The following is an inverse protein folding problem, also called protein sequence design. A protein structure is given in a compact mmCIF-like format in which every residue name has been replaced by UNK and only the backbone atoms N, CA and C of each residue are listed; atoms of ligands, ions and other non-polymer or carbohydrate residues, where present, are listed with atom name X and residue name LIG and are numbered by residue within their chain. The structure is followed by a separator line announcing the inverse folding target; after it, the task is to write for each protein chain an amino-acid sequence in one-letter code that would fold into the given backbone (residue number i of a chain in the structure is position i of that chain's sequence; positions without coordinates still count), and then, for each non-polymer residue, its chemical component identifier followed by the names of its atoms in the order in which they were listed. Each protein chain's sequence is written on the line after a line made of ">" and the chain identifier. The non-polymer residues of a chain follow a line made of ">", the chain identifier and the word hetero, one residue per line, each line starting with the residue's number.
data_IF_083989846046
#
_entry.id   IF_083989846046
#
_cell.length_a   1.000
_cell.length_b   1.000
_cell.length_c   1.000
_cell.angle_alpha   90.00
_cell.angle_beta   90.00
_cell.angle_gamma   90.00
#
_symmetry.space_group_name_H-M   'P 1'
#
loop_
_entity.id
_entity.type
_entity.pdbx_description
1 polymer ?
#
# COMPACT_ATOMS: atom_id res chain seq x y z
N UNK A 1 18.53 20.87 -8.17
CA UNK A 1 18.72 19.98 -9.84
C UNK A 1 17.96 19.23 -10.13
N UNK A 2 17.56 19.54 -11.81
CA UNK A 2 16.51 19.14 -12.70
C UNK A 2 17.19 17.25 -12.31
N UNK A 3 16.34 16.47 -12.27
CA UNK A 3 15.88 15.12 -12.81
C UNK A 3 16.11 15.07 -14.57
N UNK A 4 17.49 14.72 -14.83
CA UNK A 4 17.58 13.95 -16.16
C UNK A 4 17.25 13.09 -16.45
N UNK A 5 16.01 12.33 -16.69
CA UNK A 5 15.46 11.27 -16.94
C UNK A 5 15.97 10.89 -18.69
N UNK A 6 16.77 9.71 -18.69
CA UNK A 6 17.63 9.67 -20.25
C UNK A 6 16.26 8.77 -20.86
N UNK A 7 15.52 9.38 -22.02
CA UNK A 7 14.56 8.39 -22.66
C UNK A 7 14.98 7.15 -23.12
N UNK A 8 16.03 6.55 -23.14
CA UNK A 8 16.48 5.34 -24.18
C UNK A 8 17.23 4.66 -22.77
N UNK A 9 16.67 4.82 -21.42
CA UNK A 9 16.77 3.44 -20.29
C UNK A 9 15.13 3.34 -20.31
N UNK A 10 14.91 2.11 -20.65
CA UNK A 10 14.01 1.08 -20.13
C UNK A 10 13.65 1.46 -18.65
N UNK A 11 12.22 2.06 -18.52
CA UNK A 11 11.73 2.28 -16.87
C UNK A 11 12.50 0.73 -16.14
N UNK A 12 12.23 1.27 -14.99
CA UNK A 12 13.15 -0.36 -13.93
C UNK A 12 11.47 -1.19 -14.18
N UNK A 13 11.76 -2.37 -14.42
CA UNK A 13 10.46 -3.25 -14.92
C UNK A 13 10.45 -3.06 -13.26
N UNK A 14 9.06 -2.59 -12.73
CA UNK A 14 7.95 -2.74 -11.71
C UNK A 14 8.53 -3.59 -10.47
N UNK A 15 8.52 -3.31 -9.62
CA UNK A 15 8.79 -4.56 -8.99
C UNK A 15 7.64 -5.64 -8.64
N UNK A 16 7.53 -6.64 -8.87
CA UNK A 16 6.70 -7.75 -8.88
C UNK A 16 6.50 -8.07 -7.75
N UNK A 17 6.64 -7.40 -6.60
CA UNK A 17 6.21 -7.85 -5.18
C UNK A 17 6.49 -6.18 -4.63
N UNK A 18 5.47 -5.64 -3.81
CA UNK A 18 5.63 -4.59 -2.90
C UNK A 18 5.15 -4.87 -1.50
N UNK A 19 6.02 -4.87 -0.86
CA UNK A 19 5.27 -4.96 0.73
C UNK A 19 4.84 -3.04 1.20
N UNK A 20 4.29 -3.04 1.79
CA UNK A 20 3.23 -2.00 2.75
C UNK A 20 4.62 -1.46 3.82
N UNK A 21 4.84 0.06 3.64
CA UNK A 21 5.46 0.58 4.98
C UNK A 21 5.89 -0.04 6.19
N UNK A 22 4.69 -0.37 6.84
CA UNK A 22 4.19 -0.88 7.93
C UNK A 22 4.48 -2.63 7.95
N UNK A 23 4.81 -3.13 6.84
CA UNK A 23 4.98 -4.76 6.61
C UNK A 23 3.88 -5.71 6.65
N UNK A 24 3.01 -4.83 6.78
CA UNK A 24 1.54 -5.54 7.03
C UNK A 24 1.09 -6.31 5.53
N UNK A 25 1.22 -5.91 4.58
CA UNK A 25 0.29 -5.99 3.30
C UNK A 25 1.25 -6.39 2.51
N UNK A 26 1.66 -7.25 1.67
CA UNK A 26 2.29 -7.73 0.78
C UNK A 26 1.45 -7.61 -0.81
N UNK A 27 1.19 -6.88 -1.86
CA UNK A 27 1.04 -7.30 -3.39
C UNK A 27 1.99 -7.49 -4.16
N UNK A 28 1.64 -8.65 -4.57
CA UNK A 28 2.59 -9.10 -5.66
C UNK A 28 1.50 -9.58 -7.21
N UNK A 29 2.10 -9.11 -8.43
CA UNK A 29 1.94 -8.91 -9.65
C UNK A 29 1.76 -10.48 -10.10
N UNK A 30 0.46 -10.83 -10.70
CA UNK A 30 0.73 -12.07 -11.29
C UNK A 30 0.46 -11.41 -13.02
N UNK A 31 1.40 -11.90 -13.81
CA UNK A 31 1.94 -11.31 -15.12
C UNK A 31 0.55 -12.41 -16.49
N UNK A 32 0.64 -13.42 -16.13
CA UNK A 32 -0.25 -14.69 -16.47
C UNK A 32 -1.46 -14.34 -16.82
N UNK A 33 -2.68 -13.41 -15.80
CA UNK A 33 -3.78 -13.32 -15.61
C UNK A 33 -4.02 -12.02 -15.56
N UNK A 34 -2.95 -11.40 -15.84
CA UNK A 34 -3.15 -10.30 -15.53
C UNK A 34 -3.88 -9.58 -14.35
N UNK A 35 -3.62 -10.01 -12.74
CA UNK A 35 -4.06 -10.31 -11.48
C UNK A 35 -3.00 -9.56 -10.42
N UNK A 36 -3.90 -9.36 -9.06
CA UNK A 36 -2.88 -8.92 -8.43
C UNK A 36 -2.82 -9.68 -6.79
N UNK A 37 -2.34 -10.90 -6.16
CA UNK A 37 -2.26 -11.92 -5.23
C UNK A 37 -1.75 -10.67 -4.25
N UNK A 38 -2.88 -10.86 -3.47
CA UNK A 38 -2.16 -9.53 -1.58
C UNK A 38 -2.62 -11.25 -0.68
N UNK A 39 -1.49 -10.64 0.43
CA UNK A 39 -1.07 -11.27 1.34
C UNK A 39 -1.20 -10.10 2.43
N UNK A 40 -2.34 -10.06 3.80
CA UNK A 40 -1.87 -9.61 4.80
C UNK A 40 -1.63 -10.31 6.16
N UNK A 41 -0.55 -10.19 6.62
CA UNK A 41 0.26 -10.62 7.87
C UNK A 41 0.49 -10.05 9.02
N UNK A 42 -0.06 -10.13 9.81
CA UNK A 42 -0.05 -9.33 10.92
C UNK A 42 1.25 -10.05 11.87
N UNK A 43 1.73 -11.31 11.92
CA UNK A 43 2.81 -11.73 12.58
C UNK A 43 4.46 -10.76 12.10
N UNK A 44 4.07 -10.09 11.21
CA UNK A 44 5.36 -9.51 10.83
C UNK A 44 5.73 -8.40 11.97
N UNK A 45 6.84 -8.37 12.38
CA UNK A 45 8.06 -7.68 13.15
C UNK A 45 7.37 -6.29 13.01
N UNK A 46 7.01 -5.54 13.53
CA UNK A 46 7.41 -3.62 13.70
C UNK A 46 8.04 -3.39 12.86
N UNK A 47 7.65 -2.83 11.43
CA UNK A 47 8.16 -2.06 10.66
C UNK A 47 9.52 -1.21 11.44
N UNK A 48 8.71 -0.63 12.38
CA UNK A 48 9.39 0.93 12.92
C UNK A 48 9.27 0.70 13.93
N UNK A 49 10.63 0.96 14.70
CA UNK A 49 10.98 1.09 16.59
C UNK A 49 11.84 2.12 17.08
N UNK A 50 10.63 2.93 17.50
CA UNK A 50 11.62 4.54 17.83
C UNK A 50 11.87 3.98 19.56
N UNK A 51 13.05 3.94 19.52
CA UNK A 51 13.98 3.93 20.77
C UNK A 51 13.71 4.59 21.95
N UNK A 52 13.30 6.45 21.74
CA UNK A 52 13.41 7.71 21.92
C UNK A 52 12.15 7.05 23.32
N UNK A 53 12.88 7.49 24.78
CA UNK A 53 11.69 7.46 25.73
C UNK A 53 11.25 8.72 25.99
N UNK A 54 9.80 9.18 25.70
CA UNK A 54 9.08 10.25 25.76
C UNK A 54 9.44 11.12 24.24
N UNK A 55 9.25 10.59 23.11
CA UNK A 55 9.97 10.99 21.94
C UNK A 55 9.30 12.58 21.74
N UNK A 56 7.76 12.64 22.08
CA UNK A 56 7.34 13.87 21.82
C UNK A 56 6.79 14.49 22.75
N UNK A 57 7.64 14.92 24.19
CA UNK A 57 7.56 15.53 25.41
C UNK A 57 6.08 15.45 25.88
N UNK A 58 5.54 14.47 25.94
CA UNK A 58 3.70 14.51 26.13
C UNK A 58 3.89 15.25 27.66
N UNK A 59 4.39 14.33 28.15
CA UNK A 59 4.68 14.78 29.74
C UNK A 59 5.65 14.97 30.90
N UNK A 60 6.48 16.37 30.04
CA UNK A 60 7.80 17.18 30.64
C UNK A 60 9.07 16.26 30.06
N UNK A 61 10.05 16.87 30.71
CA UNK A 61 11.40 16.52 30.79
C UNK A 61 12.24 15.62 31.19
N UNK A 62 10.79 14.38 31.99
CA UNK A 62 11.74 13.68 32.98
C UNK A 62 12.45 12.54 31.91
N UNK A 63 12.29 12.69 30.75
CA UNK A 63 13.08 11.56 29.93
C UNK A 63 14.41 12.67 28.85
N UNK A 64 14.43 13.15 29.42
CA UNK A 64 15.37 14.04 28.92
C UNK A 64 16.83 14.83 30.03
N UNK A 65 17.97 14.84 29.34
CA UNK A 65 19.05 15.49 29.96
C UNK A 65 19.43 16.61 29.35
N UNK A 66 20.37 17.39 29.55
CA UNK A 66 20.88 19.21 29.28
C UNK A 66 22.31 18.31 28.83
N UNK A 67 22.81 19.12 27.79
CA UNK A 67 24.18 18.79 27.34
C UNK A 67 24.90 20.20 27.37
N UNK A 68 25.87 20.32 27.91
CA UNK A 68 26.55 21.94 27.57
C UNK A 68 25.57 22.94 28.28
N UNK A 69 25.93 24.35 27.78
CA UNK A 69 25.64 25.53 28.34
C UNK A 69 24.24 25.77 27.96
N UNK A 70 23.18 25.45 28.91
CA UNK A 70 21.96 25.37 28.56
C UNK A 70 20.68 25.46 30.02
N UNK A 71 19.55 26.05 29.89
CA UNK A 71 19.01 26.13 30.49
C UNK A 71 17.55 25.02 29.46
N UNK A 72 16.43 24.57 30.20
CA UNK A 72 15.32 24.06 29.43
C UNK A 72 14.08 23.87 29.96
N UNK A 73 13.28 24.09 29.21
CA UNK A 73 11.71 24.37 29.85
C UNK A 73 11.15 23.64 28.82
N UNK A 74 9.95 22.85 29.88
CA UNK A 74 9.04 22.09 28.75
C UNK A 74 7.75 23.13 28.18
N UNK A 75 7.35 23.00 27.43
CA UNK A 75 6.50 24.00 26.78
C UNK A 75 5.06 23.43 26.33
N UNK A 76 4.11 23.33 26.65
CA UNK A 76 2.57 22.42 26.83
C UNK A 76 2.24 22.75 25.54
N UNK A 77 2.74 23.71 24.76
CA UNK A 77 2.21 24.06 23.13
C UNK A 77 2.98 24.21 22.08
N UNK A 78 2.62 24.52 20.96
CA UNK A 78 3.54 24.47 19.67
C UNK A 78 4.27 23.54 19.28
N UNK A 79 4.48 22.10 19.84
CA UNK A 79 4.91 20.97 19.34
C UNK A 79 4.72 20.26 17.40
N UNK A 80 5.58 19.75 17.02
CA UNK A 80 5.27 19.15 15.79
C UNK A 80 4.49 18.54 15.72
N UNK A 81 4.46 17.17 16.17
CA UNK A 81 3.97 16.37 16.48
C UNK A 81 2.66 15.95 17.66
N UNK A 82 2.70 16.67 18.81
CA UNK A 82 2.19 16.75 19.56
C UNK A 82 2.12 18.25 20.57
N UNK A 83 1.08 18.02 22.24
CA UNK A 83 0.83 19.41 22.74
C UNK A 83 2.15 20.08 22.89
N UNK A 84 3.46 19.35 22.72
CA UNK A 84 4.46 20.06 23.95
C UNK A 84 5.57 19.97 22.99
N UNK A 85 6.63 20.70 23.93
CA UNK A 85 8.04 21.05 23.22
C UNK A 85 8.90 21.46 24.28
N UNK A 86 10.48 20.84 23.94
CA UNK A 86 11.64 21.49 24.83
C UNK A 86 12.09 22.99 24.12
N UNK A 87 11.99 23.95 25.22
CA UNK A 87 12.41 24.93 24.63
C UNK A 87 14.01 25.23 25.39
N UNK A 88 14.84 25.32 24.83
CA UNK A 88 16.10 25.52 24.94
C UNK A 88 16.74 27.13 25.03
N UNK A 89 17.06 27.90 26.25
CA UNK A 89 18.19 29.34 26.27
C UNK A 89 19.63 28.73 26.48
N UNK A 90 20.30 29.15 25.85
CA UNK A 90 21.79 29.32 25.73
C UNK A 90 22.12 30.06 27.02
N UNK A 91 23.28 29.92 27.74
CA UNK A 91 23.58 30.48 28.86
C UNK A 91 25.04 31.11 28.78
N UNK A 92 25.42 31.06 27.78
CA UNK A 92 26.63 31.52 26.97
C UNK A 92 27.07 31.26 25.45
N UNK A 93 28.07 31.89 25.16
CA UNK A 93 28.65 31.42 23.91
C UNK A 93 29.92 30.32 23.71
N UNK A 94 28.67 29.06 23.80
CA UNK A 94 29.34 27.76 24.21
C UNK A 94 28.04 26.64 23.46
N UNK A 95 28.61 25.39 23.09
CA UNK A 95 27.39 24.35 22.99
C UNK A 95 26.78 24.32 23.74
N UNK A 96 25.42 23.84 23.36
CA UNK A 96 24.13 23.63 24.39
C UNK A 96 23.21 22.63 24.00
N UNK A 97 22.74 21.87 24.45
CA UNK A 97 21.29 21.01 24.03
C UNK A 97 20.70 20.35 24.71
N UNK A 98 19.84 19.63 24.04
CA UNK A 98 19.06 18.34 24.55
C UNK A 98 19.24 16.80 24.16
N UNK A 99 19.55 16.28 25.51
CA UNK A 99 19.37 15.46 24.87
C UNK A 99 17.88 14.19 25.34
N UNK A 100 17.66 13.41 24.54
CA UNK A 100 16.79 11.96 24.80
C UNK A 100 16.83 10.79 25.46
N UNK A 101 16.85 10.40 26.36
CA UNK A 101 16.80 9.10 27.04
C UNK A 101 16.64 7.87 25.54
N UNK A 102 17.53 6.93 25.72
CA UNK A 102 16.83 6.41 24.18
C UNK A 102 16.84 4.27 25.25
N UNK A 103 16.31 3.54 24.67
CA UNK A 103 16.39 2.07 24.98
C UNK A 103 18.04 2.10 24.14
N UNK A 104 18.78 0.88 25.35
CA UNK A 104 20.28 1.04 24.72
C UNK A 104 20.46 0.16 23.69
N UNK A 105 21.22 0.98 22.67
CA UNK A 105 21.56 0.70 21.37
C UNK A 105 23.49 -0.17 21.67
N UNK A 106 23.36 -1.22 21.62
CA UNK A 106 24.55 -2.07 21.59
C UNK A 106 25.95 -1.94 20.31
N UNK A 107 27.01 -1.99 20.56
CA UNK A 107 27.99 -2.02 19.54
C UNK A 107 27.68 -2.60 18.17
N UNK A 108 28.18 -2.26 17.01
CA UNK A 108 27.94 -2.89 15.66
C UNK A 108 27.07 -2.48 15.28
N UNK A 109 25.35 -1.51 16.09
CA UNK A 109 24.59 -1.95 15.35
C UNK A 109 24.66 0.13 15.06
N UNK A 110 24.02 0.17 13.79
CA UNK A 110 23.89 2.01 13.18
C UNK A 110 22.62 2.44 14.02
N UNK A 111 22.36 3.26 14.74
CA UNK A 111 21.62 4.16 15.23
C UNK A 111 21.27 5.17 14.32
N UNK A 112 19.80 5.83 14.03
CA UNK A 112 19.78 6.75 13.28
C UNK A 112 19.03 7.63 13.87
N UNK A 113 19.04 8.82 13.96
CA UNK A 113 18.53 9.65 15.06
C UNK A 113 18.13 10.74 14.30
N UNK A 114 17.05 11.50 14.60
CA UNK A 114 16.64 12.51 14.47
C UNK A 114 15.79 13.07 14.79
N UNK A 115 15.51 14.61 14.43
CA UNK A 115 14.52 15.58 15.94
C UNK A 115 14.09 16.56 15.05
N UNK A 116 12.72 17.18 15.33
CA UNK A 116 12.66 18.78 14.95
C UNK A 116 13.06 19.56 15.79
N UNK A 117 13.58 20.82 14.78
CA UNK A 117 13.99 21.89 15.88
C UNK A 117 13.56 23.15 14.85
N UNK A 118 13.67 23.71 15.88
CA UNK A 118 13.51 25.28 15.34
C UNK A 118 13.81 26.07 15.88
N UNK A 119 14.33 27.20 15.12
CA UNK A 119 15.40 27.60 15.26
C UNK A 119 15.40 29.69 15.21
N UNK A 120 15.56 30.47 15.56
CA UNK A 120 15.31 31.61 15.94
C UNK A 120 16.17 32.31 14.81
N UNK A 121 16.84 32.09 13.90
CA UNK A 121 17.01 32.88 12.77
C UNK A 121 18.19 33.81 13.05
N UNK A 122 18.91 34.21 14.32
CA UNK A 122 20.05 34.93 14.54
C UNK A 122 20.68 34.06 15.57
N UNK A 123 22.04 34.44 16.03
CA UNK A 123 22.60 34.35 17.45
C UNK A 123 23.02 32.57 17.11
N UNK A 124 23.30 32.13 16.05
CA UNK A 124 24.03 30.51 15.96
C UNK A 124 24.87 30.77 14.94
N UNK A 125 26.09 29.37 15.73
CA UNK A 125 26.70 29.45 14.13
C UNK A 125 26.58 27.97 13.60
N UNK A 126 26.26 26.91 14.52
CA UNK A 126 25.71 25.30 14.13
C UNK A 126 24.71 24.98 15.21
N UNK A 127 24.33 23.76 14.21
CA UNK A 127 23.87 22.92 14.93
C UNK A 127 24.01 21.46 14.66
N UNK A 128 23.83 20.21 16.03
CA UNK A 128 24.47 19.24 15.97
C UNK A 128 23.51 18.26 16.45
N UNK A 129 24.18 16.91 16.16
CA UNK A 129 23.40 16.25 16.43
C UNK A 129 24.57 15.27 17.58
N UNK A 130 24.05 14.78 18.65
CA UNK A 130 24.67 14.13 19.18
C UNK A 130 25.03 12.89 19.54
N UNK A 131 25.73 11.77 19.96
CA UNK A 131 25.55 10.33 20.51
C UNK A 131 26.39 10.36 21.76
N UNK A 132 25.50 9.15 22.54
CA UNK A 132 26.32 9.63 24.18
C UNK A 132 26.31 8.29 24.90
N UNK A 133 27.34 7.81 26.03
CA UNK A 133 26.96 6.87 26.48
C UNK A 133 27.10 7.48 28.23
N UNK A 134 26.06 8.00 29.04
CA UNK A 134 26.43 8.69 30.20
C UNK A 134 26.72 10.04 30.20
N UNK A 135 28.32 10.17 30.71
CA UNK A 135 28.41 11.26 30.68
C UNK A 135 29.16 11.77 29.25
N UNK A 136 30.08 10.64 28.81
CA UNK A 136 30.60 10.02 27.64
C UNK A 136 29.81 10.57 26.14
N UNK A 137 30.59 12.25 25.86
CA UNK A 137 30.65 12.56 24.03
C UNK A 137 31.19 10.73 22.88
N UNK A 138 30.26 10.24 22.02
CA UNK A 138 30.66 9.35 21.60
C UNK A 138 30.76 9.91 19.80
N UNK A 139 29.50 10.82 19.52
CA UNK A 139 29.94 11.25 18.38
C UNK A 139 29.34 12.68 18.56
N UNK A 140 29.62 13.42 17.88
CA UNK A 140 29.09 15.09 17.68
C UNK A 140 28.99 15.58 15.96
N UNK A 141 27.94 15.63 15.28
CA UNK A 141 28.03 15.82 13.70
C UNK A 141 27.02 17.64 13.92
N UNK A 142 27.91 18.41 13.09
CA UNK A 142 27.83 19.58 12.91
C UNK A 142 27.17 19.63 11.69
N UNK A 143 26.45 21.02 11.28
CA UNK A 143 25.76 20.94 10.10
C UNK A 143 24.76 22.60 10.14
N UNK A 144 25.25 23.03 9.14
CA UNK A 144 23.97 24.72 8.68
C UNK A 144 23.22 24.49 9.37
N UNK A 145 22.78 25.99 10.72
CA UNK A 145 21.75 25.99 10.64
C UNK A 145 20.36 25.94 9.81
N UNK A 146 19.07 25.35 10.08
CA UNK A 146 17.74 25.50 9.35
C UNK A 146 17.30 27.03 9.12
N UNK A 147 16.76 27.53 8.45
CA UNK A 147 15.85 28.40 8.22
C UNK A 147 15.41 29.03 9.57
N UNK A 148 15.50 29.95 10.01
CA UNK A 148 14.73 30.80 11.02
C UNK A 148 13.29 30.69 10.42
N UNK A 149 12.74 30.33 11.96
CA UNK A 149 11.15 30.24 12.18
C UNK A 149 10.64 28.84 12.04
N UNK A 150 10.89 28.02 11.24
CA UNK A 150 9.96 27.01 11.08
C UNK A 150 10.49 25.54 11.41
N UNK A 151 10.07 24.91 11.63
CA UNK A 151 10.25 23.57 12.17
C UNK A 151 10.96 22.59 11.37
N UNK A 152 11.95 22.22 11.34
CA UNK A 152 13.05 21.67 10.44
C UNK A 152 13.65 20.02 11.15
N UNK A 153 13.33 18.85 9.95
CA UNK A 153 13.69 17.49 10.57
C UNK A 153 14.94 17.70 10.92
N UNK A 154 15.92 17.49 11.67
CA UNK A 154 17.43 17.11 11.71
C UNK A 154 17.63 15.27 11.81
N UNK A 155 18.68 15.10 11.15
CA UNK A 155 18.68 13.76 10.79
C UNK A 155 20.41 13.43 10.97
N UNK A 156 20.92 12.70 11.59
CA UNK A 156 22.25 12.04 11.54
C UNK A 156 22.43 10.33 11.91
N UNK A 157 23.36 9.60 11.41
CA UNK A 157 23.71 8.34 12.07
C UNK A 157 25.27 8.47 12.12
N UNK A 158 25.08 7.55 13.67
CA UNK A 158 26.80 6.62 14.31
C UNK A 158 26.11 5.41 14.19
N UNK A 159 27.19 4.95 14.19
CA UNK A 159 27.54 3.16 14.12
C UNK A 159 28.69 3.21 15.57
N UNK A 160 27.91 2.12 16.29
CA UNK A 160 28.31 2.17 17.89
C UNK A 160 29.55 1.13 17.31
N UNK A 161 30.60 1.83 18.10
CA UNK A 161 31.74 0.63 18.23
C UNK A 161 32.29 -0.27 18.55
N UNK A 162 33.03 -0.98 18.91
CA UNK A 162 32.87 -2.34 19.73
C UNK A 162 33.18 -2.00 20.89
N UNK A 163 32.90 -2.32 21.75
CA UNK A 163 32.36 -2.26 23.06
C UNK A 163 32.20 -1.08 24.13
N UNK A 164 31.07 0.11 22.89
CA UNK A 164 30.65 0.99 23.21
C UNK A 164 28.55 0.19 23.28
N UNK A 165 28.26 1.46 24.18
CA UNK A 165 26.92 1.38 23.83
C UNK A 165 26.16 2.53 23.63
N UNK A 166 25.03 2.97 22.94
CA UNK A 166 24.29 4.35 23.24
C UNK A 166 23.35 4.31 24.00
N UNK A 167 23.06 5.17 24.68
CA UNK A 167 22.07 5.52 25.68
C UNK A 167 20.83 6.87 25.96
N UNK A 168 21.94 7.83 24.67
CA UNK A 168 21.52 8.68 25.01
C UNK A 168 22.07 9.54 23.71
N UNK A 169 20.87 10.16 22.94
CA UNK A 169 20.86 10.22 21.10
C UNK A 169 20.15 12.10 21.62
N UNK A 170 20.45 13.13 20.76
CA UNK A 170 19.84 14.56 21.18
C UNK A 170 20.62 15.41 19.68
N UNK A 171 19.93 16.51 20.24
CA UNK A 171 20.50 17.93 19.55
C UNK A 171 20.84 18.82 20.21
N UNK A 172 21.68 19.59 19.75
CA UNK A 172 22.24 20.91 20.68
C UNK A 172 22.27 22.43 19.32
N UNK A 173 23.00 23.28 19.91
CA UNK A 173 23.30 24.47 18.84
C UNK A 173 24.81 24.80 19.51
N UNK A 174 25.26 25.61 18.75
CA UNK A 174 26.25 26.15 19.36
C UNK A 174 26.28 27.89 19.10
N UNK A 175 25.72 28.62 20.31
CA UNK A 175 25.09 29.44 20.52
C UNK A 175 26.40 30.84 20.21
N UNK A 176 26.29 32.20 18.92
CA UNK A 176 26.91 32.76 19.50
C UNK A 176 27.55 34.20 20.83
N UNK A 177 26.28 33.60 21.63
CA UNK A 177 25.82 34.88 22.79
C UNK A 177 24.94 33.94 23.64
N UNK A 178 24.82 34.58 24.94
CA UNK A 178 23.26 34.19 26.15
C UNK A 178 22.41 34.53 25.31
N UNK A 179 21.42 33.76 25.84
CA UNK A 179 20.02 34.14 25.69
C UNK A 179 19.31 33.60 23.80
N UNK A 180 19.67 33.03 23.32
CA UNK A 180 19.81 32.14 22.24
C UNK A 180 18.43 30.85 22.50
N UNK A 181 17.25 31.40 22.62
CA UNK A 181 16.45 30.39 22.50
C UNK A 181 16.05 30.01 21.46
N UNK A 182 15.87 28.53 21.53
CA UNK A 182 15.24 27.66 20.47
C UNK A 182 14.52 25.97 20.79
N UNK A 183 14.07 25.78 19.65
CA UNK A 183 12.99 24.48 20.53
C UNK A 183 13.12 23.41 19.71
N UNK A 184 12.88 21.96 19.83
CA UNK A 184 13.32 20.81 19.66
C UNK A 184 11.76 19.66 20.46
N UNK A 185 11.08 18.74 19.10
CA UNK A 185 10.58 18.10 19.72
C UNK A 185 11.02 16.94 18.99
N UNK A 186 9.82 15.73 18.79
CA UNK A 186 9.54 14.93 17.90
C UNK A 186 11.05 13.94 17.63
N UNK A 187 11.75 13.37 18.30
CA UNK A 187 12.86 13.08 18.29
C UNK A 187 12.63 11.48 18.46
N UNK A 188 13.26 10.43 17.12
CA UNK A 188 13.26 9.50 16.69
C UNK A 188 14.72 8.98 16.74
N UNK A 189 14.95 7.66 17.11
CA UNK A 189 16.04 6.50 17.28
C UNK A 189 15.77 5.55 16.98
N UNK A 190 15.94 5.21 15.72
CA UNK A 190 16.18 3.52 15.18
C UNK A 190 17.15 3.09 14.81
N UNK A 191 17.42 1.56 14.87
CA UNK A 191 18.42 1.26 14.31
C UNK A 191 18.28 0.27 12.77
N UNK A 192 19.38 -0.16 11.82
CA UNK A 192 19.56 -0.68 10.98
C UNK A 192 18.52 -0.30 9.87
N UNK A 193 17.79 0.92 10.20
CA UNK A 193 17.34 1.23 8.89
C UNK A 193 18.09 2.14 7.59
N UNK A 194 17.48 2.47 6.58
CA UNK A 194 18.54 3.01 5.18
C UNK A 194 18.51 4.14 5.43
N UNK A 195 17.47 4.82 6.24
CA UNK A 195 17.09 6.34 6.12
C UNK A 195 16.02 6.56 7.31
N UNK A 196 15.97 7.21 8.19
CA UNK A 196 15.02 7.43 9.16
C UNK A 196 13.50 7.36 8.63
N UNK A 197 12.64 6.25 9.18
CA UNK A 197 11.08 6.44 8.96
C UNK A 197 10.69 7.71 9.57
N UNK A 198 9.60 7.91 8.72
CA UNK A 198 8.21 8.58 9.44
C UNK A 198 8.50 8.84 11.01
N UNK A 199 8.02 10.24 11.71
CA UNK A 199 7.86 9.95 12.96
C UNK A 199 7.02 9.07 13.61
N UNK A 200 7.09 8.66 14.95
CA UNK A 200 6.50 7.54 15.05
C UNK A 200 6.24 7.74 16.97
N UNK A 201 5.49 7.84 17.75
CA UNK A 201 5.22 7.98 18.93
C UNK A 201 3.96 6.99 19.48
N UNK A 202 4.30 5.98 20.64
CA UNK A 202 2.93 5.40 21.21
C UNK A 202 2.07 6.34 21.34
N UNK A 203 1.66 7.50 20.81
CA UNK A 203 0.37 8.25 21.13
C UNK A 203 -0.15 8.49 19.80
N UNK A 204 0.04 8.20 18.93
CA UNK A 204 -0.16 8.71 17.01
C UNK A 204 -0.86 7.17 16.95
N UNK A 205 -1.91 7.67 15.95
CA UNK A 205 -2.67 6.20 15.35
C UNK A 205 -2.28 5.58 14.98
N UNK A 206 -1.98 4.15 14.90
CA UNK A 206 -1.93 3.16 14.86
C UNK A 206 -0.41 2.52 15.32
N UNK A 207 0.23 3.34 16.17
CA UNK A 207 1.92 3.15 16.93
C UNK A 207 1.00 3.03 18.13
N UNK A 208 1.91 1.94 19.07
CA UNK A 208 1.89 1.63 20.80
C UNK A 208 3.22 2.12 20.89
N UNK A 209 3.28 1.69 22.49
CA UNK A 209 4.49 1.82 23.45
C UNK A 209 4.88 0.57 23.73
N UNK A 210 5.80 0.15 23.45
CA UNK A 210 6.46 -1.47 23.92
C UNK A 210 5.70 -1.90 25.89
N UNK A 211 6.16 -0.48 26.47
CA UNK A 211 5.64 -0.78 27.85
C UNK A 211 5.02 0.26 28.30
N UNK A 212 5.79 1.08 29.34
CA UNK A 212 5.09 2.58 29.85
C UNK A 212 4.70 3.40 29.35
N UNK A 213 3.38 4.30 28.92
CA UNK A 213 3.70 5.16 27.99
C UNK A 213 4.62 6.37 28.52
N UNK A 214 5.28 6.69 27.32
CA UNK A 214 6.27 8.01 27.55
C UNK A 214 7.51 7.61 28.50
N UNK A 215 7.67 6.69 28.70
CA UNK A 215 9.00 5.69 29.27
C UNK A 215 8.88 4.33 28.88
N UNK A 216 8.61 4.01 27.95
CA UNK A 216 9.27 3.03 26.83
C UNK A 216 9.63 3.30 25.21
N UNK A 217 10.17 2.62 24.55
CA UNK A 217 10.15 2.72 23.10
C UNK A 217 9.03 2.74 22.63
N UNK A 218 8.59 3.18 21.51
CA UNK A 218 7.00 2.88 20.31
C UNK A 218 7.73 2.30 19.15
N UNK A 219 6.30 1.72 18.72
CA UNK A 219 6.58 0.65 17.04
C UNK A 219 5.23 1.47 15.99
N UNK A 220 5.71 1.16 15.39
CA UNK A 220 4.52 1.08 14.21
C UNK A 220 4.92 0.20 13.14
N UNK A 221 3.95 -0.70 12.63
CA UNK A 221 2.47 -0.62 13.31
C UNK A 221 2.35 -1.23 15.15
N UNK A 222 1.30 -0.52 15.13
CA UNK A 222 0.84 -1.04 16.58
C UNK A 222 0.78 -2.86 16.66
N UNK A 223 1.47 -3.27 17.17
CA UNK A 223 1.09 -4.78 17.68
C UNK A 223 -0.43 -4.98 17.67
N UNK A 224 -0.87 -5.92 16.58
CA UNK A 224 -2.36 -6.15 16.76
C UNK A 224 -2.24 -7.75 17.17
N UNK A 225 -2.80 -8.39 18.23
CA UNK A 225 -2.29 -9.88 18.47
C UNK A 225 -3.53 -11.05 17.54
N UNK A 226 -2.70 -11.47 16.97
CA UNK A 226 -3.27 -12.58 15.62
C UNK A 226 -4.35 -13.42 15.50
N UNK A 227 -4.91 -13.71 17.05
CA UNK A 227 -6.06 -14.85 17.68
C UNK A 227 -6.98 -13.21 17.72
N UNK A 228 -6.76 -12.27 17.91
CA UNK A 228 -7.80 -11.62 18.01
C UNK A 228 -8.67 -11.05 16.65
N UNK A 229 -7.78 -11.26 15.49
CA UNK A 229 -8.07 -10.82 13.80
C UNK A 229 -9.10 -12.24 13.08
N UNK A 230 -10.28 -11.93 12.93
CA UNK A 230 -11.45 -13.00 12.52
C UNK A 230 -10.90 -12.84 10.96
N UNK A 231 -11.02 -11.85 10.29
CA UNK A 231 -11.26 -11.53 8.74
C UNK A 231 -10.18 -10.63 8.67
N UNK A 232 -10.18 -10.31 7.30
CA UNK A 232 -9.43 -9.11 6.39
C UNK A 232 -9.99 -8.56 5.24
N UNK A 233 -10.23 -7.20 5.84
CA UNK A 233 -10.99 -6.32 4.07
C UNK A 233 -10.04 -5.74 3.18
N UNK A 234 -9.67 -6.29 2.06
CA UNK A 234 -8.94 -5.83 0.90
C UNK A 234 -9.85 -5.12 0.04
N UNK A 235 -9.32 -3.73 0.04
CA UNK A 235 -9.39 -2.69 -1.14
C UNK A 235 -8.48 -2.34 -1.75
N UNK A 236 -8.91 -2.01 -3.42
CA UNK A 236 -7.58 -1.37 -4.15
C UNK A 236 -8.38 0.39 -4.19
N UNK A 237 -7.68 1.29 -4.13
CA UNK A 237 -7.57 2.75 -4.22
C UNK A 237 -7.08 3.18 -5.97
N UNK A 238 -8.15 2.49 -6.87
CA UNK A 238 -7.56 3.53 -7.98
C UNK A 238 -7.24 4.83 -8.25
N UNK A 239 -6.34 5.27 -9.49
CA UNK A 239 -6.17 6.22 -9.61
C UNK A 239 -7.14 7.48 -10.09
N UNK A 240 -7.72 8.49 -9.50
CA UNK A 240 -8.67 9.39 -9.80
C UNK A 240 -9.90 8.77 -8.86
N UNK A 241 -10.08 7.81 -8.77
CA UNK A 241 -11.33 7.44 -7.93
C UNK A 241 -11.41 8.02 -6.39
N UNK A 242 -12.43 8.70 -6.65
CA UNK A 242 -12.75 9.52 -5.10
C UNK A 242 -12.71 8.16 -4.33
N UNK A 243 -13.60 7.10 -4.01
CA UNK A 243 -13.36 5.59 -3.29
C UNK A 243 -12.92 4.49 -3.12
N UNK A 244 -12.60 4.05 -2.21
CA UNK A 244 -11.92 2.63 -2.46
C UNK A 244 -12.75 1.62 -3.22
N UNK A 245 -11.96 0.84 -4.19
CA UNK A 245 -12.88 -0.35 -4.83
C UNK A 245 -12.66 -1.60 -3.66
N UNK A 246 -13.34 -2.05 -3.26
CA UNK A 246 -13.47 -3.40 -2.42
C UNK A 246 -12.64 -4.93 -3.74
N UNK A 247 -11.79 -5.38 -3.01
CA UNK A 247 -11.34 -6.49 -3.92
C UNK A 247 -11.92 -8.01 -3.88
N UNK A 248 -12.50 -8.33 -4.88
CA UNK A 248 -13.73 -9.72 -5.20
C UNK A 248 -12.39 -10.82 -4.70
N UNK A 249 -12.83 -11.23 -3.88
CA UNK A 249 -12.35 -12.58 -2.63
C UNK A 249 -11.71 -12.42 -1.50
N UNK A 250 -11.85 -11.03 -1.14
CA UNK A 250 -11.32 -9.90 -0.16
C UNK A 250 -12.38 -9.07 0.64
N UNK A 251 -13.49 -9.26 0.57
CA UNK A 251 -14.60 -8.56 1.26
C UNK A 251 -15.29 -9.36 1.60
N UNK A 252 -15.13 -9.70 2.83
CA UNK A 252 -13.61 -10.03 3.98
C UNK A 252 -13.05 -10.92 3.08
N UNK A 253 -11.89 -11.61 3.82
CA UNK A 253 -11.26 -12.72 3.42
C UNK A 253 -11.13 -13.46 5.04
N UNK A 254 -11.13 -14.59 5.16
CA UNK A 254 -10.46 -15.30 6.03
C UNK A 254 -9.48 -14.96 6.86
N UNK A 255 -9.09 -14.75 7.97
CA UNK A 255 -7.87 -14.53 8.97
C UNK A 255 -7.06 -15.19 9.85
N UNK A 256 -7.26 -16.49 9.86
CA UNK A 256 -7.04 -17.23 11.16
C UNK A 256 -5.22 -17.33 11.52
N UNK A 257 -5.21 -17.00 12.60
CA UNK A 257 -4.01 -16.56 13.15
C UNK A 257 -2.79 -15.12 12.60
N UNK A 258 -4.20 -14.16 12.05
CA UNK A 258 -3.63 -13.54 11.52
C UNK A 258 -2.95 -13.25 10.15
N UNK A 259 -3.78 -14.17 9.04
CA UNK A 259 -2.77 -14.37 7.91
C UNK A 259 -3.96 -14.32 7.24
N UNK A 260 -4.12 -13.13 6.09
CA UNK A 260 -5.20 -13.95 4.99
C UNK A 260 -4.72 -13.48 3.60
N UNK A 261 -5.43 -14.28 2.96
CA UNK A 261 -4.84 -13.66 1.42
C UNK A 261 -6.08 -12.98 0.25
N UNK A 262 -5.95 -12.54 -0.59
CA UNK A 262 -7.06 -12.48 -1.71
C UNK A 262 -6.59 -11.93 -3.05
N UNK A 263 -7.11 -11.95 -4.32
CA UNK A 263 -7.01 -11.81 -5.53
C UNK A 263 -7.80 -10.97 -6.13
N UNK A 264 -6.85 -9.95 -6.90
CA UNK A 264 -7.05 -8.88 -7.48
C UNK A 264 -7.26 -9.04 -8.83
N UNK A 265 -7.99 -9.61 -9.67
CA UNK A 265 -8.20 -9.27 -10.89
C UNK A 265 -8.79 -8.44 -12.19
N UNK A 266 -8.99 -7.77 -10.96
CA UNK A 266 -10.12 -6.70 -11.75
C UNK A 266 -9.48 -5.26 -11.40
N UNK A 267 -7.98 -5.45 -11.15
CA UNK A 267 -7.21 -4.18 -11.30
C UNK A 267 -7.16 -3.58 -12.80
N UNK A 268 -6.78 -2.00 -12.92
CA UNK A 268 -6.94 -1.50 -13.83
C UNK A 268 -5.42 -1.93 -14.93
N UNK A 269 -5.52 -1.74 -15.70
CA UNK A 269 -4.17 -2.39 -16.50
C UNK A 269 -3.53 -0.67 -17.11
N UNK A 270 -2.28 -0.73 -16.73
CA UNK A 270 -1.64 0.50 -17.15
C UNK A 270 -1.71 1.08 -16.57
N UNK A 271 -2.13 2.00 -15.10
CA UNK A 271 -2.09 2.59 -14.05
C UNK A 271 -1.82 2.35 -12.90
N UNK A 272 -0.97 2.71 -11.84
CA UNK A 272 -0.63 2.32 -10.58
C UNK A 272 -1.71 2.44 -9.79
N UNK A 273 -2.08 1.48 -9.05
CA UNK A 273 -2.71 1.10 -7.81
C UNK A 273 -2.35 0.71 -6.76
N UNK A 274 -3.25 1.34 -5.85
CA UNK A 274 -3.00 0.71 -4.27
C UNK A 274 -3.60 -0.29 -3.65
N UNK A 275 -3.11 -0.95 -2.94
CA UNK A 275 -4.43 -1.71 -1.87
C UNK A 275 -3.70 -1.27 -0.83
N UNK A 276 -4.57 -2.28 -0.01
CA UNK A 276 -4.85 -1.15 1.33
C UNK A 276 -5.80 -2.72 2.30
N UNK A 277 -5.22 -2.88 3.48
CA UNK A 277 -6.12 -4.21 4.14
C UNK A 277 -6.64 -3.23 5.37
N UNK A 278 -7.57 -3.76 6.08
CA UNK A 278 -8.32 -3.84 7.00
C UNK A 278 -8.79 -5.16 8.11
N UNK A 279 -8.23 -5.05 8.99
CA UNK A 279 -8.43 -6.35 9.54
C UNK A 279 -9.55 -5.76 10.56
N UNK A 280 -10.28 -7.47 10.72
CA UNK A 280 -11.54 -7.17 11.30
C UNK A 280 -11.62 -8.00 12.25
N UNK A 281 -11.58 -7.76 13.89
CA UNK A 281 -12.10 -8.38 15.32
C UNK A 281 -13.33 -9.66 14.98
N UNK A 282 -13.28 -10.54 16.24
CA UNK A 282 -13.87 -11.76 16.26
C UNK A 282 -15.28 -11.49 16.65
N UNK A 283 -15.37 -10.12 17.15
CA UNK A 283 -16.48 -8.96 17.46
C UNK A 283 -16.83 -7.92 16.36
N UNK A 284 -16.66 -8.12 15.35
CA UNK A 284 -16.53 -7.13 14.48
C UNK A 284 -15.99 -6.11 14.41
N UNK A 285 -15.41 -5.69 15.15
CA UNK A 285 -14.87 -4.05 15.10
C UNK A 285 -13.91 -4.36 13.91
N UNK A 286 -14.01 -3.09 13.57
CA UNK A 286 -12.75 -2.76 12.03
C UNK A 286 -11.30 -1.89 12.91
N UNK A 287 -10.78 -2.64 12.44
CA UNK A 287 -9.28 -2.24 12.90
C UNK A 287 -8.43 -1.00 12.16
N UNK A 288 -7.24 -0.88 12.26
CA UNK A 288 -6.93 0.74 11.67
C UNK A 288 -6.12 0.04 10.25
N UNK A 289 -6.03 1.06 9.27
CA UNK A 289 -6.28 0.74 7.62
C UNK A 289 -4.85 0.76 8.18
N UNK A 290 -3.85 -0.34 7.03
CA UNK A 290 -2.59 -0.58 6.65
C UNK A 290 -2.14 0.14 6.20
N UNK A 291 -0.79 0.38 5.65
CA UNK A 291 -0.56 1.11 4.88
C UNK A 291 -0.61 0.44 3.24
N UNK A 292 -0.24 1.37 1.93
CA UNK A 292 -1.11 1.16 0.78
C UNK A 292 0.31 0.49 0.15
N UNK A 293 0.20 -0.50 -0.36
CA UNK A 293 1.36 -1.26 -1.18
C UNK A 293 0.67 -1.02 -2.82
N UNK A 294 1.66 -0.52 -3.58
CA UNK A 294 1.63 0.23 -4.80
C UNK A 294 2.10 -0.80 -5.74
N UNK A 295 1.18 -1.23 -6.74
CA UNK A 295 1.84 -1.81 -8.03
C UNK A 295 0.92 -1.60 -9.45
N UNK A 296 1.73 -1.57 -10.72
CA UNK A 296 1.58 -1.36 -11.96
C UNK A 296 1.40 -2.60 -12.88
N UNK A 297 0.00 -3.24 -12.82
CA UNK A 297 -0.13 -4.18 -14.06
C UNK A 297 0.41 -3.43 -15.41
N UNK A 298 0.75 -4.52 -16.14
CA UNK A 298 1.27 -4.12 -17.56
C UNK A 298 0.03 -3.89 -18.34
N UNK A 299 -0.32 -2.78 -19.33
CA UNK A 299 -1.50 -3.06 -20.68
C UNK A 299 -1.14 -4.48 -21.38
N UNK A 300 -2.39 -5.30 -21.96
CA UNK A 300 -1.79 -5.81 -22.74
C UNK A 300 -1.14 -5.26 -24.24
N UNK A 301 -0.70 -5.98 -25.03
CA UNK A 301 0.49 -6.32 -26.11
C UNK A 301 0.29 -7.36 -27.03
N UNK A 302 0.09 -7.08 -28.45
CA UNK A 302 0.23 -6.10 -29.08
C UNK A 302 -1.50 -5.16 -28.87
N UNK A 303 -1.23 -3.37 -29.03
CA UNK A 303 -2.25 -3.16 -30.13
C UNK A 303 -3.52 -3.92 -29.77
N UNK A 304 -4.38 -4.68 -30.59
CA UNK A 304 -5.78 -5.50 -30.68
C UNK A 304 -5.72 -6.09 -29.38
N UNK A 305 -5.28 -6.35 -28.11
CA UNK A 305 -5.58 -7.77 -27.50
C UNK A 305 -6.30 -6.82 -26.29
N UNK A 306 -7.24 -7.49 -25.88
CA UNK A 306 -7.94 -7.26 -24.78
C UNK A 306 -7.98 -8.24 -23.81
N UNK A 307 -7.82 -8.05 -22.45
CA UNK A 307 -7.90 -9.21 -21.32
C UNK A 307 -9.64 -9.14 -21.18
N UNK A 308 -10.36 -10.61 -21.36
CA UNK A 308 -10.94 -10.99 -21.48
C UNK A 308 -11.14 -11.93 -19.74
N UNK A 309 -11.85 -11.44 -18.97
CA UNK A 309 -11.36 -12.09 -17.63
C UNK A 309 -13.12 -12.59 -16.86
N UNK A 310 -13.07 -13.72 -16.61
CA UNK A 310 -13.97 -14.42 -15.78
C UNK A 310 -14.14 -14.01 -14.44
N UNK A 311 -15.29 -13.19 -13.91
CA UNK A 311 -14.92 -12.76 -12.69
C UNK A 311 -15.40 -13.86 -11.10
N UNK A 312 -15.59 -15.14 -12.00
CA UNK A 312 -16.14 -16.44 -10.38
C UNK A 312 -15.20 -16.98 -10.81
N UNK A 313 -14.26 -17.47 -12.27
CA UNK A 313 -13.30 -18.08 -12.27
C UNK A 313 -11.93 -17.39 -13.02
N UNK A 314 -11.05 -16.19 -12.25
CA UNK A 314 -10.20 -15.88 -13.06
C UNK A 314 -9.11 -17.09 -13.85
N UNK A 315 -8.67 -18.18 -13.71
CA UNK A 315 -8.14 -19.27 -14.32
C UNK A 315 -8.51 -18.94 -15.73
N UNK A 316 -9.61 -19.03 -16.23
CA UNK A 316 -10.62 -18.65 -17.47
C UNK A 316 -10.04 -17.54 -18.35
N UNK A 317 -9.50 -16.51 -17.42
CA UNK A 317 -9.01 -15.44 -18.37
C UNK A 317 -8.24 -15.60 -18.97
N UNK A 318 -8.45 -14.82 -20.26
CA UNK A 318 -7.38 -15.01 -21.02
C UNK A 318 -7.19 -13.61 -22.06
N UNK A 319 -6.18 -12.99 -22.76
CA UNK A 319 -6.03 -12.41 -23.64
C UNK A 319 -6.41 -12.57 -25.08
N UNK A 320 -7.33 -12.05 -25.64
CA UNK A 320 -8.20 -11.95 -26.91
C UNK A 320 -7.64 -11.02 -28.01
N UNK A 321 -8.15 -11.45 -29.38
CA UNK A 321 -7.47 -10.64 -30.45
C UNK A 321 -8.82 -9.54 -30.79
N UNK A 322 -9.15 -8.76 -30.49
CA UNK A 322 -10.45 -8.02 -30.88
C UNK A 322 -10.39 -7.42 -32.09
N UNK A 323 -10.76 -7.40 -33.36
CA UNK A 323 -10.73 -7.20 -34.30
C UNK A 323 -12.26 -5.89 -34.89
N UNK A 324 -13.28 -5.85 -33.98
CA UNK A 324 -14.30 -4.96 -34.49
C UNK A 324 -15.27 -5.18 -33.21
N UNK A 325 -15.11 -3.79 -32.93
CA UNK A 325 -16.32 -3.30 -31.63
C UNK A 325 -16.81 -2.30 -31.80
N UNK A 326 -17.68 -2.47 -33.19
CA UNK A 326 -18.13 -1.11 -33.97
C UNK A 326 -19.07 -0.31 -33.55
N UNK A 327 -20.23 -1.24 -32.42
CA UNK A 327 -20.99 0.06 -32.04
C UNK A 327 -21.70 -0.30 -30.80
N UNK A 328 -21.76 0.92 -30.37
CA UNK A 328 -22.46 0.97 -28.83
C UNK A 328 -23.87 1.53 -28.80
N UNK A 329 -24.88 0.48 -28.59
CA UNK A 329 -26.08 0.52 -28.41
C UNK A 329 -27.06 0.93 -27.36
N UNK A 330 -27.04 1.98 -26.84
CA UNK A 330 -27.85 2.17 -25.70
C UNK A 330 -29.18 2.88 -25.73
N UNK A 331 -29.94 1.52 -25.24
CA UNK A 331 -31.49 1.66 -24.73
C UNK A 331 -32.08 2.30 -23.75
N UNK A 332 -33.36 3.64 -24.61
CA UNK A 332 -34.29 4.10 -23.70
C UNK A 332 -35.24 3.82 -23.37
N UNK A 333 -35.82 3.49 -21.75
CA UNK A 333 -37.34 3.46 -21.30
C UNK A 333 -37.80 4.79 -21.85
N UNK A 334 -38.71 4.80 -22.89
CA UNK A 334 -39.51 6.44 -23.21
C UNK A 334 -41.13 6.15 -22.92
N UNK A 335 -41.39 6.98 -22.16
CA UNK A 335 -43.28 6.89 -21.70
C UNK A 335 -43.32 8.09 -22.47
N UNK A 336 -44.41 8.11 -23.36
CA UNK A 336 -45.31 8.89 -23.98
C UNK A 336 -46.69 9.17 -23.10
N UNK A 337 -46.45 10.89 -22.73
CA UNK A 337 -48.08 11.18 -21.86
C UNK A 337 -48.82 12.16 -22.74
N UNK A 338 -49.81 11.75 -23.40
CA UNK A 338 -50.69 12.63 -24.07
C UNK A 338 -51.61 13.29 -23.50
N UNK A 339 -51.21 14.61 -22.83
CA UNK A 339 -52.26 15.59 -22.16
C UNK A 339 -53.58 16.44 -22.79
N UNK A 340 -54.51 15.81 -22.58
CA UNK A 340 -55.37 16.58 -22.80
C UNK A 340 -55.23 17.95 -22.91
N UNK A 341 -56.02 18.91 -24.06
CA UNK A 341 -55.61 20.15 -24.15
C UNK A 341 -53.94 20.88 -24.52
N UNK A 342 -53.51 19.88 -24.74
CA UNK A 342 -51.57 19.70 -25.21
C UNK A 342 -51.92 19.93 -26.70
N UNK A 343 -50.86 20.92 -26.92
CA UNK A 343 -50.72 20.90 -28.45
C UNK A 343 -49.85 19.60 -28.99
N UNK A 344 -49.05 19.13 -27.75
CA UNK A 344 -47.89 17.94 -27.88
C UNK A 344 -47.65 16.98 -26.61
N UNK A 345 -47.23 16.22 -27.05
CA UNK A 345 -47.10 14.99 -25.59
C UNK A 345 -46.35 15.00 -24.55
N UNK A 346 -46.18 15.19 -24.09
CA UNK A 346 -44.97 15.30 -22.81
C UNK A 346 -44.15 14.14 -22.44
N UNK A 347 -43.03 13.81 -22.80
CA UNK A 347 -42.58 12.67 -23.14
C UNK A 347 -41.42 12.87 -21.84
N UNK A 348 -41.33 11.29 -21.73
CA UNK A 348 -40.59 11.43 -20.32
C UNK A 348 -39.43 10.06 -20.60
N UNK A 349 -38.35 10.86 -20.42
CA UNK A 349 -36.96 9.24 -20.45
C UNK A 349 -36.70 9.14 -19.50
N UNK A 350 -36.98 8.14 -18.81
CA UNK A 350 -35.83 7.06 -17.62
C UNK A 350 -34.42 7.17 -17.76
N UNK A 351 -33.93 6.18 -16.84
CA UNK A 351 -32.11 6.33 -17.15
C UNK A 351 -32.46 5.53 -18.47
N UNK A 352 -31.03 5.34 -19.59
CA UNK A 352 -30.27 4.93 -20.62
C UNK A 352 -30.28 4.04 -20.02
N UNK A 353 -30.31 2.56 -20.90
CA UNK A 353 -29.73 1.34 -20.47
C UNK A 353 -28.22 1.31 -20.25
N UNK A 354 -27.50 0.46 -19.84
CA UNK A 354 -26.04 0.47 -20.22
C UNK A 354 -26.46 -0.44 -21.49
N UNK A 355 -24.89 -0.27 -22.31
CA UNK A 355 -24.89 -0.38 -23.79
C UNK A 355 -25.24 -2.07 -24.03
N UNK A 356 -25.62 -2.39 -25.46
CA UNK A 356 -24.76 -3.75 -25.90
C UNK A 356 -24.12 -3.33 -27.07
N UNK A 357 -23.64 -4.36 -27.55
CA UNK A 357 -22.55 -4.35 -28.19
C UNK A 357 -22.70 -5.50 -28.98
N UNK A 358 -21.80 -5.65 -30.36
CA UNK A 358 -21.22 -6.62 -30.86
C UNK A 358 -20.06 -7.13 -30.72
N UNK A 359 -19.39 -7.75 -30.71
CA UNK A 359 -17.65 -7.43 -30.41
C UNK A 359 -17.64 -9.19 -31.57
N UNK A 360 -16.46 -8.51 -32.34
CA UNK A 360 -15.44 -10.12 -32.95
C UNK A 360 -14.21 -9.98 -32.52
N UNK A 361 -13.87 -11.36 -32.25
CA UNK A 361 -13.03 -12.15 -31.36
C UNK A 361 -12.13 -13.28 -32.51
N UNK A 362 -11.14 -12.78 -32.51
CA UNK A 362 -10.08 -14.08 -33.21
C UNK A 362 -9.61 -14.63 -32.40
N UNK A 363 -9.29 -16.09 -32.45
CA UNK A 363 -8.50 -17.49 -32.35
C UNK A 363 -7.70 -17.72 -32.84
N UNK A 364 -5.93 -18.01 -32.67
CA UNK A 364 -5.20 -18.47 -33.65
C UNK A 364 -4.88 -20.40 -33.25
N UNK A 365 -5.17 -20.45 -32.61
CA UNK A 365 -4.98 -21.95 -32.01
C UNK A 365 -6.32 -22.54 -31.55
N UNK A 366 -5.91 -24.18 -31.57
CA UNK A 366 -7.41 -24.57 -31.01
C UNK A 366 -7.34 -24.73 -29.28
N UNK A 367 -6.39 -24.45 -28.58
CA UNK A 367 -6.17 -24.28 -27.10
C UNK A 367 -6.75 -23.13 -26.87
N UNK A 368 -6.60 -22.00 -27.63
CA UNK A 368 -7.20 -20.54 -27.31
C UNK A 368 -8.51 -20.74 -28.14
N UNK A 369 -9.04 -21.04 -28.95
CA UNK A 369 -10.41 -21.65 -29.40
C UNK A 369 -11.32 -22.10 -28.25
N UNK A 370 -10.54 -23.56 -27.52
CA UNK A 370 -11.12 -24.01 -26.28
C UNK A 370 -11.43 -23.48 -25.10
N UNK A 371 -10.57 -22.84 -24.83
CA UNK A 371 -10.31 -21.57 -23.48
C UNK A 371 -11.35 -20.44 -23.82
N UNK A 372 -11.35 -19.99 -25.10
CA UNK A 372 -12.48 -19.08 -25.23
C UNK A 372 -14.18 -19.25 -25.14
N UNK A 373 -13.91 -20.78 -25.86
CA UNK A 373 -15.68 -21.23 -25.62
C UNK A 373 -15.86 -21.65 -24.77
N UNK A 374 -14.99 -22.00 -23.62
CA UNK A 374 -15.39 -22.09 -22.28
C UNK A 374 -15.49 -21.26 -20.78
N UNK A 375 -14.79 -19.68 -21.71
CA UNK A 375 -15.07 -18.92 -20.74
C UNK A 375 -16.31 -18.09 -21.72
N UNK A 376 -16.53 -17.65 -22.87
CA UNK A 376 -17.76 -17.11 -23.45
C UNK A 376 -19.16 -18.32 -22.81
N UNK A 377 -19.34 -19.26 -22.39
CA UNK A 377 -19.68 -20.34 -22.14
C UNK A 377 -19.97 -20.43 -20.25
N UNK A 378 -19.38 -19.97 -20.23
CA UNK A 378 -18.99 -20.17 -18.50
C UNK A 378 -20.60 -19.56 -17.60
N UNK A 379 -21.15 -18.96 -18.22
CA UNK A 379 -22.45 -18.07 -18.02
C UNK A 379 -22.34 -17.64 -16.32
N UNK A 380 -20.76 -16.65 -16.20
CA UNK A 380 -20.68 -15.65 -15.83
C UNK A 380 -20.71 -13.74 -16.34
N UNK A 381 -20.83 -13.43 -15.59
CA UNK A 381 -20.18 -11.74 -16.34
C UNK A 381 -18.75 -11.84 -16.30
N UNK A 382 -18.03 -11.78 -17.58
CA UNK A 382 -17.26 -11.02 -17.71
C UNK A 382 -16.67 -9.64 -17.57
N UNK A 383 -15.64 -9.75 -17.57
CA UNK A 383 -14.55 -8.14 -17.33
C UNK A 383 -14.03 -8.00 -18.44
N UNK A 384 -14.17 -7.25 -19.46
CA UNK A 384 -13.45 -6.85 -20.22
C UNK A 384 -12.55 -5.45 -19.96
N UNK A 385 -11.21 -5.68 -20.05
CA UNK A 385 -10.03 -4.38 -19.83
C UNK A 385 -9.50 -4.47 -20.66
N UNK A 386 -9.31 -2.99 -21.12
CA UNK A 386 -9.14 -2.52 -22.54
C UNK A 386 -7.62 -1.62 -22.57
N UNK A 387 -6.90 -0.85 -23.18
CA UNK A 387 -5.63 -0.50 -23.21
C UNK A 387 -6.44 0.93 -22.86
N UNK A 388 -5.49 2.10 -22.23
CA UNK A 388 -6.31 3.41 -22.13
C UNK A 388 -6.14 4.06 -23.44
N UNK A 389 -5.24 3.75 -24.49
CA UNK A 389 -5.75 4.14 -25.21
C UNK A 389 -6.75 3.98 -26.44
N UNK A 390 -7.37 3.08 -26.14
CA UNK A 390 -8.58 3.09 -26.82
C UNK A 390 -9.73 4.02 -26.53
N UNK A 391 -10.01 4.89 -25.64
CA UNK A 391 -10.57 5.50 -24.88
C UNK A 391 -12.12 5.27 -24.39
N UNK A 392 -11.68 3.62 -23.91
CA UNK A 392 -12.89 3.44 -23.70
C UNK A 392 -12.71 2.57 -22.13
N UNK A 393 -13.54 2.35 -21.29
CA UNK A 393 -13.29 2.42 -20.15
C UNK A 393 -13.20 0.59 -19.94
N UNK A 394 -12.84 -0.20 -19.18
CA UNK A 394 -13.06 -1.34 -18.57
C UNK A 394 -14.69 -1.74 -18.44
N UNK A 395 -15.01 -2.39 -18.82
CA UNK A 395 -16.66 -2.78 -18.95
C UNK A 395 -17.04 -4.29 -18.55
N UNK A 396 -17.99 -4.41 -17.59
CA UNK A 396 -18.44 -5.61 -17.56
C UNK A 396 -19.28 -6.22 -18.13
N UNK A 397 -19.72 -7.58 -18.81
CA UNK A 397 -20.65 -7.72 -19.71
C UNK A 397 -21.30 -9.34 -19.53
N UNK A 398 -22.57 -9.43 -19.77
CA UNK A 398 -22.97 -11.04 -19.99
C UNK A 398 -23.52 -11.28 -21.42
N UNK A 399 -22.11 -12.00 -21.78
CA UNK A 399 -22.48 -12.88 -23.21
C UNK A 399 -23.44 -13.81 -23.33
N UNK A 400 -24.21 -12.99 -24.78
CA UNK A 400 -25.38 -13.80 -25.19
C UNK A 400 -25.21 -14.49 -26.73
N UNK A 401 -25.70 -14.05 -27.21
CA UNK A 401 -25.27 -15.27 -28.75
C UNK A 401 -24.06 -15.11 -29.22
N UNK A 402 -23.45 -16.57 -29.26
CA UNK A 402 -21.91 -16.77 -29.84
C UNK A 402 -22.21 -17.23 -31.14
N UNK A 403 -21.56 -16.78 -32.17
CA UNK A 403 -21.19 -17.24 -33.06
C UNK A 403 -19.99 -17.32 -33.35
N UNK A 404 -19.62 -19.30 -33.57
CA UNK A 404 -18.39 -19.59 -34.38
C UNK A 404 -17.77 -19.53 -35.69
N UNK A 405 -17.16 -19.09 -36.82
CA UNK A 405 -16.96 -19.38 -37.83
C UNK A 405 -15.32 -19.66 -38.09
N UNK A 406 -15.23 -20.70 -38.95
CA UNK A 406 -13.67 -21.06 -39.45
C UNK A 406 -13.85 -20.70 -40.73
N UNK A 407 -12.65 -20.06 -41.31
CA UNK A 407 -12.62 -18.99 -42.10
C UNK A 407 -11.26 -19.87 -42.60
N UNK A 408 -11.20 -19.98 -44.59
CA UNK A 408 -10.09 -21.22 -44.63
C UNK A 408 -10.55 -22.59 -44.82
N UNK A 409 -9.73 -23.31 -44.59
CA UNK A 409 -9.56 -25.04 -45.63
C UNK A 409 -9.95 -25.61 -43.64
N UNK A 410 -10.66 -26.83 -43.61
CA UNK A 410 -10.78 -27.61 -42.82
C UNK A 410 -10.02 -28.40 -41.76
N UNK A 411 -8.37 -28.04 -41.80
CA UNK A 411 -7.21 -28.00 -41.53
C UNK A 411 -6.93 -26.86 -40.50
N UNK A 412 -7.49 -25.49 -40.55
CA UNK A 412 -7.03 -24.23 -39.95
C UNK A 412 -7.77 -24.33 -38.66
N UNK A 413 -6.35 -24.27 -37.41
CA UNK A 413 -7.25 -24.20 -36.41
C UNK A 413 -7.68 -22.42 -35.79
N UNK A 414 -7.37 -21.79 -36.95
CA UNK A 414 -7.83 -20.18 -36.66
C UNK A 414 -9.43 -20.09 -36.74
N UNK A 415 -10.24 -19.39 -36.14
CA UNK A 415 -11.93 -19.47 -35.87
C UNK A 415 -12.01 -17.70 -35.75
N UNK A 416 -12.79 -17.16 -35.83
CA UNK A 416 -13.65 -16.20 -36.26
C UNK A 416 -15.18 -16.05 -35.28
N UNK A 417 -14.96 -15.25 -33.91
CA UNK A 417 -16.05 -15.35 -33.10
C UNK A 417 -16.92 -14.22 -33.49
N UNK A 418 -18.32 -14.20 -33.73
CA UNK A 418 -19.36 -12.88 -33.00
C UNK A 418 -20.01 -13.14 -31.73
N UNK A 419 -19.94 -12.21 -30.56
CA UNK A 419 -20.30 -12.49 -29.38
C UNK A 419 -21.40 -11.24 -29.52
N UNK A 420 -22.41 -11.38 -28.84
CA UNK A 420 -23.43 -10.37 -28.57
C UNK A 420 -23.30 -9.85 -27.01
N UNK A 421 -23.03 -9.09 -26.56
CA UNK A 421 -22.44 -8.63 -25.04
C UNK A 421 -23.33 -7.36 -25.23
N UNK A 422 -24.18 -7.63 -23.19
CA UNK A 422 -24.83 -6.19 -22.63
C UNK A 422 -23.98 -5.96 -21.73
N UNK A 423 -23.59 -4.91 -21.29
CA UNK A 423 -23.11 -4.03 -20.57
C UNK A 423 -23.59 -4.39 -19.19
N UNK A 424 -23.31 -4.83 -18.12
CA UNK A 424 -23.85 -4.33 -16.50
C UNK A 424 -23.06 -3.73 -15.56
N UNK A 425 -23.73 -3.81 -14.23
CA UNK A 425 -22.91 -2.91 -13.44
C UNK A 425 -21.93 -3.95 -12.63
N UNK A 426 -20.89 -3.89 -12.02
CA UNK A 426 -20.45 -4.45 -11.64
C UNK A 426 -20.55 -5.23 -10.58
N UNK A 427 -20.82 -6.82 -10.62
CA UNK A 427 -21.08 -7.72 -9.58
C UNK A 427 -20.62 -7.32 -8.22
N UNK A 428 -21.91 -7.61 -7.04
CA UNK A 428 -21.12 -7.33 -5.59
C UNK A 428 -19.95 -8.27 -5.40
N UNK A 429 -19.17 -7.87 -4.36
CA UNK A 429 -17.90 -8.28 -4.06
C UNK A 429 -18.08 -9.27 -2.79
N UNK A 430 -19.26 -8.99 -1.92
CA UNK A 430 -19.41 -9.59 -0.54
C UNK A 430 -19.86 -10.93 -0.71
N UNK A 431 -18.89 -11.62 0.23
CA UNK A 431 -18.83 -13.21 0.34
C UNK A 431 -18.68 -14.05 -1.06
N UNK A 432 -17.83 -13.17 -2.18
CA UNK A 432 -17.52 -13.76 -3.30
C UNK A 432 -16.06 -14.76 -2.89
N UNK A 433 -16.27 -16.09 -2.94
CA UNK A 433 -15.20 -16.89 -2.83
C UNK A 433 -13.67 -16.70 -3.71
N UNK A 434 -12.75 -17.10 -2.44
CA UNK A 434 -11.15 -16.67 -3.57
C UNK A 434 -11.04 -17.81 -4.15
N UNK A 435 -11.02 -16.88 -5.54
CA UNK A 435 -10.22 -17.96 -6.88
C UNK A 435 -8.83 -17.33 -6.96
N UNK A 436 -7.77 -18.00 -6.63
CA UNK A 436 -6.39 -17.55 -7.15
C UNK A 436 -5.60 -18.97 -8.60
N UNK A 437 -6.13 -18.58 -10.05
CA UNK A 437 -5.75 -19.56 -10.83
C UNK A 437 -4.10 -20.15 -10.80
N UNK A 438 -4.79 -21.34 -11.28
CA UNK A 438 -3.53 -22.49 -10.68
C UNK A 438 -2.99 -22.67 -9.29
N UNK A 439 -4.37 -22.21 -8.83
CA UNK A 439 -3.98 -22.75 -7.03
C UNK A 439 -5.45 -23.27 -6.26
N UNK A 440 -6.09 -23.66 -7.19
CA UNK A 440 -6.79 -25.08 -6.84
C UNK A 440 -6.92 -25.77 -6.50
N UNK A 441 -7.33 -26.72 -5.16
CA UNK A 441 -7.16 -28.12 -4.63
C UNK A 441 -6.86 -29.15 -5.84
N UNK A 442 -7.74 -29.19 -7.40
CA UNK A 442 -7.20 -29.76 -8.36
C UNK A 442 -6.01 -29.80 -8.99
N UNK A 443 -5.43 -28.68 -8.22
CA UNK A 443 -4.40 -28.81 -9.39
C UNK A 443 -2.97 -28.81 -8.16
N UNK A 444 -3.34 -28.63 -7.11
CA UNK A 444 -2.86 -29.26 -5.68
C UNK A 444 -2.19 -30.58 -5.81
N UNK A 445 -3.46 -31.47 -6.04
CA UNK A 445 -3.61 -32.83 -6.71
C UNK A 445 -2.95 -33.24 -7.63
N UNK A 446 -2.65 -32.83 -8.47
CA UNK A 446 -1.84 -32.44 -9.86
C UNK A 446 -0.26 -32.60 -9.75
N UNK A 447 -0.22 -31.34 -8.94
CA UNK A 447 1.68 -31.40 -7.69
C UNK A 447 1.84 -32.34 -6.96
N UNK A 448 0.74 -33.12 -6.15
CA UNK A 448 0.98 -34.09 -5.14
C UNK A 448 -0.12 -35.12 -4.92
N UNK A 449 -0.19 -36.29 -6.10
CA UNK A 449 -1.12 -36.89 -5.89
C UNK A 449 -1.80 -37.48 -5.05
N UNK A 450 -1.08 -37.57 -3.96
CA UNK A 450 -1.27 -38.29 -3.03
C UNK A 450 -0.97 -37.33 -1.14
N UNK A 451 -1.59 -37.35 -0.27
CA UNK A 451 -1.41 -36.86 0.76
C UNK A 451 0.12 -37.57 1.13
N UNK A 452 0.83 -38.46 1.34
CA UNK A 452 1.83 -38.43 1.63
C UNK A 452 2.87 -38.03 0.84
N UNK A 453 2.36 -37.73 -0.29
CA UNK A 453 3.37 -36.28 -1.24
C UNK A 453 4.16 -34.92 -0.78
N UNK A 454 2.48 -34.68 0.06
CA UNK A 454 2.59 -33.35 0.50
C UNK A 454 3.52 -33.57 1.37
N UNK A 455 2.97 -34.63 2.65
CA UNK A 455 3.60 -34.39 3.85
C UNK A 455 4.85 -34.61 3.73
N UNK A 456 5.65 -35.33 2.57
CA UNK A 456 7.29 -35.49 2.10
C UNK A 456 7.89 -33.87 2.06
N UNK A 457 6.96 -32.88 1.83
CA UNK A 457 7.50 -31.78 1.25
C UNK A 457 8.05 -30.64 2.76
N UNK A 458 7.04 -31.14 3.83
CA UNK A 458 7.60 -30.54 4.99
C UNK A 458 6.74 -29.35 4.90
N UNK A 459 6.24 -29.06 4.01
CA UNK A 459 5.19 -27.55 4.01
C UNK A 459 4.24 -27.59 4.88
N UNK A 460 3.92 -26.57 5.92
CA UNK A 460 2.83 -26.18 6.28
C UNK A 460 1.53 -26.56 5.50
N UNK A 461 0.47 -26.20 6.25
CA UNK A 461 -0.76 -25.91 5.08
C UNK A 461 -0.71 -24.53 5.42
N UNK A 462 -0.30 -23.21 5.69
CA UNK A 462 -0.20 -22.04 5.27
C UNK A 462 0.91 -21.99 4.03
N UNK A 463 1.89 -22.57 3.57
CA UNK A 463 2.89 -22.21 2.79
C UNK A 463 2.17 -23.00 1.75
N UNK A 464 1.46 -23.64 1.62
CA UNK A 464 0.34 -24.30 -0.02
C UNK A 464 -0.47 -23.28 -0.07
N UNK A 465 -1.25 -22.68 0.91
CA UNK A 465 -2.01 -21.53 0.75
C UNK A 465 -1.14 -19.92 0.12
N UNK A 466 -0.40 -20.11 0.60
CA UNK A 466 0.31 -18.73 0.49
C UNK A 466 1.40 -18.66 -0.81
N UNK A 467 1.56 -20.27 -1.48
CA UNK A 467 2.50 -20.10 -2.70
C UNK A 467 3.91 -20.63 -2.04
N UNK A 468 4.81 -21.15 -1.18
CA UNK A 468 5.48 -21.62 -1.16
C UNK A 468 6.70 -20.84 -1.51
#
# INVERSE_FOLDING_TARGET
>A
MPIIIDPDIPPPTPPVEVTSPDGLLTARRDDPWAGVFLTYDVNVPPAIRNRVLNPALTVGLTNTVSVGSVTRVWQAAGGVHSAGRVECTSTGAASGGTLWLIDTVAAGETIHFSAWVKVPGSGLSDVYVIFRNGGTTLSLQSFTPPAAGSWVRVTRSYTVAVGQTVDRCGVGIIATGAGTIWSADSAQAEIDVTAPSNYVDGSLAGCAWEGAANASASVYPAPLDPDDIAQVRFVRQDPGAAEPVRVRGGDPAWAPGGVAVAYDHEAPLGVASAWYAYPIGWDGTVGARSDGAAVTLPEPTPVLDVWLKSLTDPALSMLVKVMAWPELQYGERQQRFDVLGASSPVMRVDAWSLPTSTVTIETDTLDERTTLLALLTSGTTLLAQTRAEYGRADTYWVPGQITEVMPGIASDPHRTWTVTVTAVDRPTTVDSPLRIPGRSYDDSGTTWPTYADRIATGQTYHEVTTGG
#
